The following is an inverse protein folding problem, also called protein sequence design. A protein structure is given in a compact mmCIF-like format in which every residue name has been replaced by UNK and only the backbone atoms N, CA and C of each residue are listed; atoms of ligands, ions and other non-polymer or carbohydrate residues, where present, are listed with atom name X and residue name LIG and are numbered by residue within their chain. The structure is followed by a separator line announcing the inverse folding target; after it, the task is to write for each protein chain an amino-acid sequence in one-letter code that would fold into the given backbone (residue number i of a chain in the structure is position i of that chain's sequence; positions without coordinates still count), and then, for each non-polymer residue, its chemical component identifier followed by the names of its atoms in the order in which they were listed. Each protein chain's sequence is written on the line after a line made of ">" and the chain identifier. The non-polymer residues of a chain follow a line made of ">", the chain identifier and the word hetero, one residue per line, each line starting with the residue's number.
data_IF_338816479875
#
_entry.id   IF_338816479875
#
_cell.length_a   1.000
_cell.length_b   1.000
_cell.length_c   1.000
_cell.angle_alpha   90.00
_cell.angle_beta   90.00
_cell.angle_gamma   90.00
#
_symmetry.space_group_name_H-M   'P 1'
#
loop_
_entity.id
_entity.type
_entity.pdbx_description
1 polymer ?
2 polymer ?
3 non-polymer ?
4 water ?
#
# COMPACT_ATOMS: atom_id res chain seq x y z
N UNK A 1 -10.44 25.79 6.71
CA UNK A 1 -9.14 25.62 6.05
C UNK A 1 -9.28 25.15 4.58
N UNK A 2 -8.17 25.23 3.79
CA UNK A 2 -8.19 24.78 2.40
C UNK A 2 -8.28 23.26 2.34
N UNK A 3 -9.43 22.76 1.87
CA UNK A 3 -9.63 21.34 1.74
C UNK A 3 -10.00 20.94 0.31
N UNK A 4 -9.61 19.72 -0.09
CA UNK A 4 -9.92 19.12 -1.39
C UNK A 4 -10.54 17.73 -1.13
N UNK A 5 -11.87 17.60 -1.24
CA UNK A 5 -12.53 16.30 -0.98
C UNK A 5 -12.82 15.56 -2.26
N UNK A 6 -12.24 14.37 -2.42
CA UNK A 6 -12.46 13.56 -3.60
C UNK A 6 -13.63 12.59 -3.46
N UNK A 7 -14.16 12.10 -4.60
CA UNK A 7 -15.27 11.17 -4.60
C UNK A 7 -14.85 9.76 -4.11
N UNK A 8 -15.84 8.91 -3.83
CA UNK A 8 -15.59 7.56 -3.34
C UNK A 8 -15.06 6.62 -4.41
N UNK A 9 -14.57 5.46 -3.96
CA UNK A 9 -14.00 4.47 -4.85
C UNK A 9 -14.99 3.98 -5.89
N UNK A 10 -14.48 3.63 -7.08
CA UNK A 10 -15.27 3.14 -8.19
C UNK A 10 -14.84 1.75 -8.63
N UNK A 11 -15.80 0.93 -9.04
CA UNK A 11 -15.61 -0.39 -9.62
C UNK A 11 -16.37 -0.29 -10.92
N UNK A 12 -15.67 -0.13 -12.03
CA UNK A 12 -16.31 0.07 -13.33
C UNK A 12 -15.86 -1.00 -14.31
N UNK A 13 -16.76 -1.51 -15.17
CA UNK A 13 -16.39 -2.52 -16.16
C UNK A 13 -15.44 -1.95 -17.23
N UNK A 14 -14.53 -2.77 -17.81
CA UNK A 14 -13.64 -2.24 -18.86
C UNK A 14 -14.43 -1.82 -20.09
N UNK A 15 -13.98 -0.77 -20.75
CA UNK A 15 -14.64 -0.22 -21.94
C UNK A 15 -15.60 0.92 -21.63
N UNK A 16 -16.08 0.99 -20.39
CA UNK A 16 -16.99 2.04 -19.95
C UNK A 16 -16.19 3.29 -19.49
N UNK A 17 -16.88 4.41 -19.20
CA UNK A 17 -16.28 5.63 -18.71
C UNK A 17 -16.43 5.72 -17.18
N UNK A 18 -15.67 6.65 -16.52
CA UNK A 18 -15.76 6.91 -15.06
C UNK A 18 -15.56 8.41 -14.80
N UNK A 19 -16.37 9.05 -13.93
CA UNK A 19 -16.24 10.48 -13.67
C UNK A 19 -16.08 10.75 -12.18
N UNK A 20 -14.92 11.27 -11.78
CA UNK A 20 -14.69 11.53 -10.37
C UNK A 20 -14.62 13.03 -10.03
N UNK A 21 -15.03 13.36 -8.81
CA UNK A 21 -15.09 14.75 -8.34
C UNK A 21 -14.07 15.11 -7.28
N UNK A 22 -13.65 16.37 -7.26
CA UNK A 22 -12.72 16.92 -6.27
C UNK A 22 -13.31 18.24 -5.83
N UNK A 23 -14.12 18.21 -4.75
CA UNK A 23 -14.83 19.35 -4.17
C UNK A 23 -13.92 20.28 -3.38
N UNK A 24 -13.63 21.47 -3.92
CA UNK A 24 -12.75 22.41 -3.25
C UNK A 24 -13.45 23.36 -2.27
N UNK A 25 -12.79 23.64 -1.18
CA UNK A 25 -13.33 24.47 -0.11
C UNK A 25 -12.22 25.23 0.60
N UNK A 26 -12.58 26.33 1.24
CA UNK A 26 -11.65 27.15 2.02
C UNK A 26 -10.78 28.12 1.25
N UNK A 27 -11.04 28.32 -0.03
CA UNK A 27 -10.25 29.23 -0.86
C UNK A 27 -11.03 29.61 -2.11
N UNK A 28 -10.62 30.69 -2.76
CA UNK A 28 -11.23 31.13 -4.01
C UNK A 28 -10.88 30.15 -5.13
N UNK A 29 -11.76 29.14 -5.33
CA UNK A 29 -11.62 28.03 -6.27
C UNK A 29 -11.06 28.43 -7.62
N UNK A 30 -11.59 29.51 -8.17
CA UNK A 30 -11.25 30.03 -9.49
C UNK A 30 -9.92 30.72 -9.58
N UNK A 31 -9.07 30.65 -8.54
CA UNK A 31 -7.81 31.39 -8.51
C UNK A 31 -6.55 30.56 -8.65
N UNK A 32 -6.64 29.23 -8.41
CA UNK A 32 -5.49 28.32 -8.47
C UNK A 32 -5.76 27.05 -9.29
N UNK A 33 -4.75 26.65 -10.07
CA UNK A 33 -4.76 25.46 -10.92
C UNK A 33 -4.99 24.20 -10.10
N UNK A 34 -5.73 23.22 -10.68
CA UNK A 34 -5.95 21.93 -10.05
C UNK A 34 -5.33 20.88 -10.94
N UNK A 35 -4.45 20.03 -10.38
CA UNK A 35 -3.76 18.98 -11.14
C UNK A 35 -4.28 17.60 -10.74
N UNK A 36 -4.16 16.64 -11.63
CA UNK A 36 -4.58 15.27 -11.38
C UNK A 36 -3.38 14.35 -11.58
N UNK A 37 -3.18 13.45 -10.63
CA UNK A 37 -2.07 12.51 -10.59
C UNK A 37 -2.58 11.05 -10.52
N UNK A 38 -2.01 10.17 -11.35
CA UNK A 38 -2.36 8.77 -11.33
C UNK A 38 -1.31 8.02 -10.46
N UNK A 39 -1.76 7.04 -9.66
CA UNK A 39 -0.84 6.24 -8.85
C UNK A 39 -1.17 4.76 -8.89
N UNK A 40 -0.36 4.00 -9.63
CA UNK A 40 -0.50 2.56 -9.71
C UNK A 40 0.53 1.97 -8.75
N UNK A 41 0.11 1.01 -7.92
CA UNK A 41 1.04 0.43 -6.94
C UNK A 41 2.31 -0.14 -7.57
N UNK A 42 3.44 0.53 -7.34
CA UNK A 42 4.72 0.08 -7.88
C UNK A 42 5.35 0.91 -8.98
N UNK A 43 4.51 1.47 -9.90
CA UNK A 43 5.05 2.29 -11.00
C UNK A 43 4.95 3.84 -10.70
N UNK A 44 5.28 4.20 -9.45
CA UNK A 44 5.35 5.58 -8.95
C UNK A 44 4.13 6.45 -9.12
N UNK A 45 4.37 7.68 -9.60
CA UNK A 45 3.33 8.67 -9.85
C UNK A 45 3.33 9.09 -11.31
N UNK A 46 2.19 9.57 -11.81
CA UNK A 46 2.08 9.98 -13.21
C UNK A 46 1.28 11.24 -13.33
N UNK A 47 1.81 12.24 -14.07
CA UNK A 47 1.10 13.49 -14.24
C UNK A 47 0.04 13.31 -15.32
N UNK A 48 -1.24 13.50 -14.99
CA UNK A 48 -2.31 13.39 -15.99
C UNK A 48 -2.53 14.74 -16.67
N UNK A 49 -2.74 15.78 -15.88
CA UNK A 49 -2.98 17.11 -16.42
C UNK A 49 -3.51 18.09 -15.41
N UNK A 50 -3.62 19.36 -15.81
CA UNK A 50 -4.12 20.41 -14.92
C UNK A 50 -5.22 21.27 -15.57
N UNK A 51 -6.00 21.97 -14.73
CA UNK A 51 -7.07 22.82 -15.20
C UNK A 51 -7.16 24.05 -14.30
N UNK A 52 -7.35 25.22 -14.91
CA UNK A 52 -7.47 26.45 -14.16
C UNK A 52 -8.96 26.71 -14.03
N UNK A 53 -9.55 26.59 -12.83
CA UNK A 53 -11.02 26.74 -12.71
C UNK A 53 -11.66 28.06 -13.19
N UNK A 54 -10.92 29.15 -13.13
CA UNK A 54 -11.42 30.45 -13.58
C UNK A 54 -11.45 30.62 -15.09
N UNK A 55 -10.93 29.65 -15.84
CA UNK A 55 -10.93 29.74 -17.29
C UNK A 55 -11.39 28.48 -18.00
N UNK A 56 -11.24 27.33 -17.36
CA UNK A 56 -11.57 26.06 -18.00
C UNK A 56 -10.44 25.57 -18.89
N UNK A 57 -9.34 26.35 -18.99
CA UNK A 57 -8.14 26.03 -19.75
C UNK A 57 -7.50 24.79 -19.13
N UNK A 58 -6.99 23.90 -19.98
CA UNK A 58 -6.41 22.68 -19.49
C UNK A 58 -5.18 22.21 -20.26
N UNK A 59 -4.25 21.61 -19.52
CA UNK A 59 -3.02 21.02 -20.02
C UNK A 59 -3.15 19.54 -19.77
N UNK A 60 -2.81 18.74 -20.75
CA UNK A 60 -2.84 17.29 -20.58
C UNK A 60 -1.46 16.70 -20.89
N UNK A 61 -1.12 15.60 -20.23
CA UNK A 61 0.08 14.84 -20.57
C UNK A 61 -0.31 14.13 -21.85
N UNK A 62 0.51 14.22 -22.91
CA UNK A 62 0.15 13.61 -24.19
C UNK A 62 -0.17 12.11 -24.10
N UNK A 63 0.27 11.45 -23.02
CA UNK A 63 0.00 10.04 -22.74
C UNK A 63 -1.49 9.86 -22.50
N UNK A 64 -2.10 10.75 -21.71
CA UNK A 64 -3.51 10.69 -21.36
C UNK A 64 -4.39 11.63 -22.19
N UNK A 65 -3.85 12.27 -23.24
CA UNK A 65 -4.59 13.26 -24.04
C UNK A 65 -6.00 12.78 -24.45
N UNK A 66 -6.19 11.48 -24.74
CA UNK A 66 -7.51 10.98 -25.13
C UNK A 66 -8.24 10.15 -24.05
N UNK A 67 -7.51 9.75 -23.00
CA UNK A 67 -8.03 8.95 -21.87
C UNK A 67 -8.81 9.85 -20.91
N UNK A 68 -8.13 10.85 -20.34
CA UNK A 68 -8.73 11.74 -19.37
C UNK A 68 -9.27 12.99 -19.99
N UNK A 69 -10.34 13.52 -19.40
CA UNK A 69 -10.97 14.77 -19.82
C UNK A 69 -11.29 15.55 -18.52
N UNK A 70 -10.75 16.75 -18.40
CA UNK A 70 -10.88 17.59 -17.21
C UNK A 70 -11.93 18.69 -17.36
N UNK A 71 -12.85 18.81 -16.39
CA UNK A 71 -13.88 19.86 -16.37
C UNK A 71 -13.92 20.55 -15.00
N UNK A 72 -14.72 21.61 -14.86
CA UNK A 72 -14.87 22.37 -13.64
C UNK A 72 -16.33 22.90 -13.55
N UNK A 73 -16.90 22.92 -12.32
CA UNK A 73 -18.21 23.51 -12.07
C UNK A 73 -17.98 24.58 -11.02
N UNK A 74 -17.74 25.83 -11.45
CA UNK A 74 -17.43 26.93 -10.54
C UNK A 74 -18.53 27.30 -9.55
N UNK A 75 -19.78 26.87 -9.78
CA UNK A 75 -20.86 27.18 -8.85
C UNK A 75 -20.70 26.36 -7.57
N UNK A 76 -20.56 25.04 -7.71
CA UNK A 76 -20.35 24.15 -6.58
C UNK A 76 -18.86 24.02 -6.19
N UNK A 77 -17.95 24.63 -6.97
CA UNK A 77 -16.50 24.65 -6.74
C UNK A 77 -15.88 23.28 -6.77
N UNK A 78 -16.32 22.48 -7.74
CA UNK A 78 -15.85 21.12 -7.94
C UNK A 78 -15.10 21.02 -9.27
N UNK A 79 -14.02 20.25 -9.27
CA UNK A 79 -13.24 19.96 -10.48
C UNK A 79 -13.47 18.46 -10.80
N UNK A 80 -13.61 18.12 -12.08
CA UNK A 80 -13.90 16.74 -12.51
C UNK A 80 -12.88 16.19 -13.49
N UNK A 81 -12.72 14.87 -13.47
CA UNK A 81 -11.88 14.17 -14.43
C UNK A 81 -12.62 12.93 -14.85
N UNK A 82 -12.76 12.76 -16.15
CA UNK A 82 -13.45 11.62 -16.72
C UNK A 82 -12.42 10.74 -17.41
N UNK A 83 -12.46 9.43 -17.17
CA UNK A 83 -11.52 8.51 -17.79
C UNK A 83 -12.35 7.65 -18.73
N UNK A 84 -12.17 7.85 -20.03
CA UNK A 84 -12.97 7.16 -21.03
C UNK A 84 -12.40 5.81 -21.46
N UNK A 85 -13.30 4.84 -21.75
CA UNK A 85 -13.01 3.47 -22.18
C UNK A 85 -11.88 2.83 -21.38
N UNK A 86 -12.23 2.55 -20.13
CA UNK A 86 -11.36 1.97 -19.11
C UNK A 86 -10.76 0.60 -19.44
N UNK A 87 -9.54 0.38 -18.99
CA UNK A 87 -8.80 -0.86 -19.16
C UNK A 87 -8.17 -1.24 -17.80
N UNK A 88 -7.61 -2.44 -17.68
CA UNK A 88 -6.93 -2.87 -16.48
C UNK A 88 -5.77 -1.93 -16.11
N UNK A 89 -5.13 -1.32 -17.11
CA UNK A 89 -4.05 -0.36 -16.88
C UNK A 89 -4.53 0.94 -16.21
N UNK A 90 -5.83 1.23 -16.24
CA UNK A 90 -6.39 2.42 -15.60
C UNK A 90 -6.71 2.20 -14.12
N UNK A 91 -6.57 0.96 -13.59
CA UNK A 91 -6.83 0.73 -12.17
C UNK A 91 -5.67 1.36 -11.43
N UNK A 92 -5.98 2.40 -10.61
CA UNK A 92 -5.02 3.22 -9.90
C UNK A 92 -5.72 4.10 -8.80
N UNK A 93 -4.95 4.85 -7.99
CA UNK A 93 -5.50 5.80 -7.02
C UNK A 93 -5.31 7.14 -7.71
N UNK A 94 -6.37 7.93 -7.82
CA UNK A 94 -6.27 9.20 -8.50
C UNK A 94 -6.25 10.33 -7.52
N UNK A 95 -5.11 11.04 -7.46
CA UNK A 95 -4.94 12.18 -6.58
C UNK A 95 -5.27 13.48 -7.32
N UNK A 96 -5.76 14.45 -6.58
CA UNK A 96 -6.18 15.76 -7.06
C UNK A 96 -5.47 16.80 -6.16
N UNK A 97 -4.67 17.72 -6.74
CA UNK A 97 -3.94 18.70 -5.91
C UNK A 97 -4.14 20.14 -6.38
N UNK A 98 -3.95 21.10 -5.47
CA UNK A 98 -4.07 22.52 -5.76
C UNK A 98 -2.67 23.07 -5.92
N UNK A 99 -2.37 23.72 -7.05
CA UNK A 99 -1.05 24.31 -7.26
C UNK A 99 -1.03 25.67 -6.59
N UNK A 100 -0.19 25.83 -5.57
CA UNK A 100 -0.10 27.05 -4.78
C UNK A 100 0.62 28.25 -5.37
N UNK A 101 0.59 29.34 -4.63
CA UNK A 101 1.22 30.61 -5.01
C UNK A 101 2.74 30.47 -5.16
N UNK A 102 3.35 29.61 -4.36
CA UNK A 102 4.78 29.43 -4.35
C UNK A 102 5.29 28.35 -5.32
N UNK A 103 4.52 28.03 -6.39
CA UNK A 103 4.88 27.04 -7.43
C UNK A 103 4.91 25.58 -6.98
N UNK A 104 4.23 25.23 -5.89
CA UNK A 104 4.19 23.83 -5.46
C UNK A 104 2.81 23.44 -4.95
N UNK A 105 2.42 22.16 -5.17
CA UNK A 105 1.14 21.61 -4.71
C UNK A 105 1.06 21.63 -3.18
N UNK A 106 0.40 22.64 -2.62
CA UNK A 106 0.31 22.79 -1.19
C UNK A 106 -0.81 21.99 -0.56
N UNK A 107 -1.89 21.69 -1.32
CA UNK A 107 -2.99 20.90 -0.76
C UNK A 107 -3.37 19.74 -1.68
N UNK A 108 -3.61 18.55 -1.11
CA UNK A 108 -3.99 17.36 -1.88
C UNK A 108 -5.35 16.80 -1.41
N UNK A 109 -5.95 15.94 -2.21
CA UNK A 109 -7.19 15.25 -1.89
C UNK A 109 -6.87 13.83 -1.46
N UNK A 110 -7.72 13.21 -0.63
CA UNK A 110 -7.43 11.88 -0.08
C UNK A 110 -7.24 10.77 -1.14
N UNK A 111 -7.74 11.00 -2.35
CA UNK A 111 -7.60 10.10 -3.49
C UNK A 111 -8.81 9.26 -3.76
N UNK A 112 -8.99 8.81 -5.01
CA UNK A 112 -10.11 7.93 -5.38
C UNK A 112 -9.52 6.64 -5.95
N UNK A 113 -9.91 5.47 -5.41
CA UNK A 113 -9.36 4.22 -5.92
C UNK A 113 -10.21 3.62 -7.01
N UNK A 114 -9.73 3.66 -8.26
CA UNK A 114 -10.48 3.08 -9.39
C UNK A 114 -10.07 1.60 -9.60
N UNK A 115 -11.05 0.70 -9.55
CA UNK A 115 -10.84 -0.73 -9.76
C UNK A 115 -11.58 -1.05 -11.04
N UNK A 116 -10.88 -1.42 -12.13
CA UNK A 116 -11.52 -1.66 -13.44
C UNK A 116 -11.86 -3.13 -13.69
N UNK A 117 -13.09 -3.51 -13.36
CA UNK A 117 -13.52 -4.90 -13.51
C UNK A 117 -15.00 -5.06 -13.83
N UNK A 118 -15.32 -6.04 -14.67
CA UNK A 118 -16.71 -6.36 -14.97
C UNK A 118 -17.30 -7.24 -13.85
N UNK A 119 -16.44 -7.92 -13.03
CA UNK A 119 -16.87 -8.80 -11.96
C UNK A 119 -17.69 -8.07 -10.94
N UNK A 120 -18.75 -8.72 -10.47
CA UNK A 120 -19.61 -8.13 -9.46
C UNK A 120 -19.00 -8.41 -8.08
N UNK A 121 -19.36 -7.59 -7.09
CA UNK A 121 -18.87 -7.70 -5.73
C UNK A 121 -19.07 -9.09 -5.11
N UNK A 122 -18.19 -9.45 -4.18
CA UNK A 122 -18.17 -10.73 -3.49
C UNK A 122 -17.86 -10.48 -2.01
N UNK A 123 -18.75 -10.95 -1.15
CA UNK A 123 -18.53 -10.84 0.28
C UNK A 123 -17.57 -11.92 0.76
N UNK A 124 -16.71 -11.56 1.72
CA UNK A 124 -15.73 -12.53 2.20
C UNK A 124 -16.30 -13.62 3.07
N UNK A 125 -15.56 -14.70 3.21
CA UNK A 125 -15.90 -15.78 4.11
C UNK A 125 -14.89 -15.61 5.24
N UNK A 126 -15.35 -15.34 6.45
CA UNK A 126 -14.47 -15.17 7.60
C UNK A 126 -14.24 -16.53 8.26
N UNK A 127 -13.01 -16.84 8.62
CA UNK A 127 -12.68 -18.10 9.29
C UNK A 127 -11.78 -17.82 10.48
N UNK A 128 -11.89 -18.59 11.56
CA UNK A 128 -11.02 -18.36 12.73
C UNK A 128 -9.64 -19.02 12.61
N UNK A 129 -8.69 -18.56 13.43
CA UNK A 129 -7.33 -19.09 13.46
C UNK A 129 -6.94 -19.61 14.84
N UNK A 130 -6.86 -20.95 14.96
CA UNK A 130 -6.55 -21.84 16.11
C UNK A 130 -5.54 -21.34 17.17
N UNK A 131 -6.02 -20.79 18.31
CA UNK A 131 -5.07 -20.36 19.38
C UNK A 131 -4.45 -21.53 20.18
N UNK A 132 -3.30 -21.27 20.84
N UNK A 136 3.90 -22.33 20.72
CA UNK A 136 4.26 -21.03 21.32
C UNK A 136 5.76 -20.68 21.14
N UNK A 137 6.14 -20.22 19.93
CA UNK A 137 7.53 -19.84 19.61
C UNK A 137 7.77 -18.37 20.02
N UNK A 138 8.83 -18.14 20.79
CA UNK A 138 9.17 -16.80 21.25
C UNK A 138 8.39 -16.32 22.46
N UNK A 139 8.00 -17.26 23.32
CA UNK A 139 7.25 -16.98 24.55
C UNK A 139 5.82 -16.50 24.42
N UNK A 140 5.37 -16.23 23.20
CA UNK A 140 4.02 -15.72 22.92
C UNK A 140 3.16 -16.77 22.18
N UNK A 141 1.86 -16.50 22.02
CA UNK A 141 0.93 -17.38 21.28
C UNK A 141 0.01 -16.51 20.40
N UNK A 142 -0.36 -17.00 19.20
CA UNK A 142 -1.18 -16.20 18.29
C UNK A 142 -2.51 -16.82 17.86
N UNK A 143 -3.48 -15.96 17.54
CA UNK A 143 -4.79 -16.32 17.01
C UNK A 143 -5.20 -15.23 16.00
N UNK A 144 -6.18 -15.52 15.15
CA UNK A 144 -6.62 -14.53 14.17
C UNK A 144 -7.81 -14.86 13.33
N UNK A 145 -7.97 -14.12 12.24
CA UNK A 145 -9.06 -14.25 11.31
C UNK A 145 -8.55 -14.34 9.89
N UNK A 146 -9.17 -15.20 9.10
CA UNK A 146 -8.86 -15.33 7.69
C UNK A 146 -10.03 -14.76 6.91
N UNK A 147 -9.89 -13.55 6.38
CA UNK A 147 -10.92 -12.93 5.58
C UNK A 147 -10.62 -13.43 4.19
N UNK A 148 -11.37 -14.42 3.73
CA UNK A 148 -11.07 -15.09 2.46
C UNK A 148 -12.06 -14.87 1.35
N UNK A 149 -11.55 -14.82 0.10
CA UNK A 149 -12.28 -14.76 -1.16
C UNK A 149 -13.32 -13.64 -1.23
N UNK A 150 -12.87 -12.38 -1.44
CA UNK A 150 -13.74 -11.22 -1.58
C UNK A 150 -13.30 -10.30 -2.74
N UNK A 151 -14.21 -9.45 -3.25
CA UNK A 151 -13.87 -8.52 -4.32
C UNK A 151 -14.86 -7.35 -4.33
N UNK A 152 -14.46 -6.09 -4.55
CA UNK A 152 -13.08 -5.59 -4.71
C UNK A 152 -12.46 -5.30 -3.33
N UNK A 153 -11.45 -4.44 -3.29
CA UNK A 153 -10.87 -4.03 -2.02
C UNK A 153 -11.56 -2.76 -1.52
N UNK A 154 -11.61 -2.52 -0.18
CA UNK A 154 -10.99 -3.28 0.91
C UNK A 154 -11.93 -3.88 1.99
N UNK A 155 -11.34 -4.56 2.99
CA UNK A 155 -12.08 -5.03 4.16
C UNK A 155 -11.48 -4.35 5.39
N UNK A 156 -12.31 -4.07 6.40
CA UNK A 156 -11.88 -3.40 7.61
C UNK A 156 -11.97 -4.35 8.77
N UNK A 157 -10.82 -4.76 9.30
CA UNK A 157 -10.80 -5.66 10.42
C UNK A 157 -10.40 -4.99 11.71
N UNK A 158 -11.27 -5.10 12.72
CA UNK A 158 -11.02 -4.60 14.08
C UNK A 158 -11.19 -5.77 15.08
N UNK A 159 -10.73 -5.59 16.32
CA UNK A 159 -10.83 -6.64 17.32
C UNK A 159 -11.50 -6.15 18.59
N UNK A 160 -12.51 -6.92 19.07
CA UNK A 160 -13.34 -6.61 20.23
C UNK A 160 -13.99 -5.23 20.02
N UNK A 161 -14.56 -5.03 18.82
CA UNK A 161 -15.19 -3.80 18.35
C UNK A 161 -14.31 -2.54 18.59
N UNK A 162 -12.99 -2.73 18.58
CA UNK A 162 -12.03 -1.66 18.77
C UNK A 162 -11.32 -1.65 20.11
N UNK A 163 -11.75 -2.51 21.06
CA UNK A 163 -11.16 -2.58 22.39
C UNK A 163 -9.72 -3.13 22.36
N UNK A 164 -9.53 -4.24 21.63
CA UNK A 164 -8.22 -4.87 21.47
C UNK A 164 -7.49 -4.21 20.28
N UNK A 165 -6.33 -3.63 20.56
CA UNK A 165 -5.53 -2.96 19.55
C UNK A 165 -4.06 -3.41 19.59
N UNK A 166 -3.55 -3.73 20.79
CA UNK A 166 -2.16 -4.14 20.93
C UNK A 166 -1.92 -5.57 20.48
N UNK A 167 -0.81 -5.76 19.78
CA UNK A 167 -0.42 -7.08 19.26
C UNK A 167 -1.18 -7.52 18.03
N UNK A 168 -2.02 -6.64 17.46
CA UNK A 168 -2.82 -6.95 16.28
C UNK A 168 -2.07 -6.54 15.01
N UNK A 169 -2.03 -7.44 14.03
CA UNK A 169 -1.41 -7.19 12.75
C UNK A 169 -2.45 -7.54 11.67
N UNK A 170 -2.98 -6.55 10.98
CA UNK A 170 -3.92 -6.80 9.90
C UNK A 170 -3.08 -6.78 8.64
N UNK A 171 -2.74 -7.95 8.12
CA UNK A 171 -1.92 -8.13 6.92
C UNK A 171 -2.48 -7.49 5.67
N UNK A 172 -1.62 -7.07 4.73
CA UNK A 172 -2.12 -6.53 3.46
C UNK A 172 -2.84 -7.63 2.65
N UNK A 173 -3.86 -7.24 1.89
CA UNK A 173 -4.61 -8.18 1.08
C UNK A 173 -3.74 -8.82 0.01
N UNK A 174 -4.00 -10.10 -0.30
CA UNK A 174 -3.26 -10.80 -1.34
C UNK A 174 -4.21 -11.22 -2.47
N UNK A 175 -3.76 -11.10 -3.70
CA UNK A 175 -4.55 -11.49 -4.84
C UNK A 175 -4.36 -13.00 -4.97
N UNK A 176 -5.47 -13.76 -5.05
CA UNK A 176 -5.38 -15.22 -5.17
C UNK A 176 -5.49 -15.63 -6.63
N UNK A 177 -5.13 -16.89 -6.94
CA UNK A 177 -5.24 -17.38 -8.32
C UNK A 177 -6.68 -17.26 -8.86
N UNK A 178 -7.67 -17.32 -7.95
CA UNK A 178 -9.08 -17.17 -8.25
C UNK A 178 -9.50 -15.76 -8.64
N UNK A 179 -8.59 -14.79 -8.58
CA UNK A 179 -8.92 -13.40 -8.89
C UNK A 179 -9.49 -12.60 -7.74
N UNK A 180 -9.84 -13.28 -6.63
CA UNK A 180 -10.39 -12.64 -5.44
C UNK A 180 -9.29 -12.35 -4.45
N UNK A 181 -9.53 -11.39 -3.56
CA UNK A 181 -8.58 -11.04 -2.52
C UNK A 181 -8.75 -11.89 -1.25
N UNK A 182 -7.77 -11.82 -0.34
CA UNK A 182 -7.81 -12.53 0.91
C UNK A 182 -6.76 -12.01 1.89
N UNK A 183 -7.17 -11.43 3.03
CA UNK A 183 -6.20 -10.99 4.03
C UNK A 183 -6.33 -11.74 5.36
N UNK A 184 -5.29 -11.68 6.19
CA UNK A 184 -5.32 -12.28 7.51
C UNK A 184 -5.14 -11.19 8.54
N UNK A 185 -5.69 -11.37 9.74
CA UNK A 185 -5.52 -10.39 10.80
C UNK A 185 -5.24 -11.19 12.03
N UNK A 186 -4.00 -11.15 12.54
CA UNK A 186 -3.63 -11.94 13.70
C UNK A 186 -3.30 -11.10 14.91
N UNK A 187 -3.72 -11.56 16.09
CA UNK A 187 -3.44 -10.88 17.34
C UNK A 187 -2.61 -11.78 18.25
N UNK A 188 -1.38 -11.32 18.55
CA UNK A 188 -0.38 -12.00 19.36
C UNK A 188 -0.50 -11.62 20.83
N UNK A 189 -0.72 -12.64 21.68
CA UNK A 189 -0.86 -12.49 23.14
C UNK A 189 -0.08 -13.62 23.84
N UNK A 190 0.72 -13.30 24.88
CA UNK A 190 1.53 -14.34 25.53
C UNK A 190 0.78 -15.14 26.63
N UNK A 191 1.52 -15.83 27.54
CA UNK A 191 1.06 -16.65 28.66
C UNK A 191 -0.05 -16.07 29.56
N UNK A 192 -0.06 -14.75 29.71
CA UNK A 192 -1.00 -14.08 30.59
C UNK A 192 -2.40 -13.90 29.92
N UNK A 198 -12.13 -12.03 26.21
CA UNK A 198 -12.52 -12.87 25.06
C UNK A 198 -12.02 -12.27 23.75
N UNK A 199 -11.95 -13.08 22.66
CA UNK A 199 -11.44 -12.58 21.39
C UNK A 199 -12.43 -12.65 20.22
N UNK A 200 -12.90 -11.47 19.74
CA UNK A 200 -13.79 -11.36 18.59
C UNK A 200 -13.22 -10.46 17.48
N UNK A 201 -13.29 -10.90 16.21
CA UNK A 201 -12.85 -10.09 15.08
C UNK A 201 -14.05 -9.59 14.30
N UNK A 202 -14.02 -8.32 13.96
CA UNK A 202 -15.14 -7.65 13.33
C UNK A 202 -14.76 -7.20 11.94
N UNK A 203 -15.05 -8.05 10.95
CA UNK A 203 -14.72 -7.80 9.55
C UNK A 203 -15.79 -6.97 8.88
N UNK A 204 -15.37 -6.04 8.01
CA UNK A 204 -16.34 -5.24 7.29
C UNK A 204 -15.96 -4.97 5.84
N UNK A 205 -16.75 -5.49 4.90
CA UNK A 205 -16.55 -5.26 3.47
C UNK A 205 -17.68 -4.34 3.08
N UNK A 206 -17.37 -3.07 2.80
CA UNK A 206 -18.40 -2.11 2.41
C UNK A 206 -18.99 -2.40 1.01
N UNK A 207 -18.19 -2.75 -0.03
CA UNK A 207 -18.76 -2.97 -1.38
C UNK A 207 -19.93 -3.93 -1.53
N UNK A 208 -20.04 -4.92 -0.66
CA UNK A 208 -21.15 -5.87 -0.70
C UNK A 208 -21.92 -5.93 0.62
N UNK A 209 -21.81 -4.87 1.47
CA UNK A 209 -22.46 -4.71 2.77
C UNK A 209 -22.31 -5.96 3.67
N UNK A 210 -21.10 -6.49 3.73
CA UNK A 210 -20.83 -7.70 4.48
C UNK A 210 -20.16 -7.37 5.78
N UNK A 211 -20.94 -7.07 6.83
CA UNK A 211 -20.37 -6.81 8.14
C UNK A 211 -20.52 -8.10 8.92
N UNK A 212 -19.41 -8.81 9.16
CA UNK A 212 -19.43 -10.11 9.83
C UNK A 212 -18.56 -10.13 11.07
N UNK A 213 -19.14 -10.44 12.24
CA UNK A 213 -18.36 -10.59 13.47
C UNK A 213 -18.04 -12.09 13.64
N UNK A 214 -17.00 -12.42 14.43
CA UNK A 214 -16.58 -13.81 14.60
C UNK A 214 -15.80 -13.97 15.90
N UNK A 215 -16.07 -15.03 16.68
CA UNK A 215 -15.31 -15.27 17.92
C UNK A 215 -14.29 -16.37 17.67
N UNK A 216 -13.02 -16.11 18.00
CA UNK A 216 -11.97 -17.11 17.81
C UNK A 216 -11.74 -17.88 19.09
N UNK A 217 -12.03 -19.18 19.09
CA UNK A 217 -11.88 -20.00 20.28
C UNK A 217 -11.06 -21.25 19.97
N UNK A 218 -10.11 -21.61 20.88
CA UNK A 218 -9.26 -22.80 20.63
C UNK A 218 -10.01 -24.13 20.43
N UNK B 1 9.44 13.37 -21.90
CA UNK B 1 9.61 11.95 -21.61
C UNK B 1 10.99 11.69 -20.99
N UNK B 2 11.45 12.60 -20.11
CA UNK B 2 12.72 12.41 -19.43
C UNK B 2 12.53 11.29 -18.42
N UNK B 3 13.39 10.28 -18.47
CA UNK B 3 13.29 9.14 -17.56
C UNK B 3 14.11 9.41 -16.30
N UNK B 4 13.44 9.49 -15.15
CA UNK B 4 14.11 9.72 -13.87
C UNK B 4 14.31 8.39 -13.17
N UNK B 5 15.57 7.99 -13.00
CA UNK B 5 15.88 6.75 -12.30
C UNK B 5 16.30 7.10 -10.90
N UNK B 6 15.64 6.48 -9.92
CA UNK B 6 15.92 6.77 -8.52
C UNK B 6 16.68 5.66 -7.83
N UNK B 7 17.74 6.03 -7.09
CA UNK B 7 18.49 5.04 -6.35
C UNK B 7 18.95 5.51 -4.95
N UNK B 8 19.00 4.55 -3.99
CA UNK B 8 18.68 3.12 -4.13
C UNK B 8 17.17 2.85 -4.24
N UNK B 9 16.79 1.63 -4.63
CA UNK B 9 15.38 1.24 -4.77
C UNK B 9 14.66 1.36 -3.41
N UNK B 10 15.37 0.93 -2.35
CA UNK B 10 15.02 1.04 -0.94
C UNK B 10 16.29 1.01 -0.10
N UNK B 11 16.29 1.73 1.02
CA UNK B 11 17.45 1.82 1.87
C UNK B 11 17.05 1.90 3.35
N UNK B 12 17.98 1.61 4.27
CA UNK B 12 17.70 1.68 5.69
C UNK B 12 18.58 2.72 6.35
N UNK B 13 18.07 3.35 7.41
CA UNK B 13 18.81 4.38 8.12
C UNK B 13 18.38 4.47 9.55
N UNK B 14 19.34 4.51 10.46
CA UNK B 14 19.06 4.61 11.89
C UNK B 14 18.96 6.09 12.22
N UNK B 15 17.96 6.52 13.02
CA UNK B 15 17.87 7.95 13.40
C UNK B 15 19.18 8.52 13.89
N UNK B 16 19.60 9.64 13.32
CA UNK B 16 20.87 10.29 13.62
C UNK B 16 21.84 10.24 12.46
N UNK B 17 21.66 9.28 11.53
CA UNK B 17 22.53 9.13 10.36
C UNK B 17 22.21 10.11 9.23
N UNK B 18 23.15 10.30 8.29
CA UNK B 18 22.92 11.18 7.15
C UNK B 18 22.36 10.33 6.00
N UNK B 19 21.17 10.68 5.51
CA UNK B 19 20.54 9.96 4.41
C UNK B 19 20.67 10.78 3.14
N UNK B 20 20.93 10.14 2.01
CA UNK B 20 21.05 10.85 0.74
C UNK B 20 20.52 9.98 -0.35
N UNK B 21 19.43 10.42 -0.99
CA UNK B 21 18.88 9.66 -2.11
C UNK B 21 19.08 10.44 -3.39
N UNK B 22 19.37 9.73 -4.45
CA UNK B 22 19.68 10.34 -5.73
C UNK B 22 18.58 10.13 -6.74
N UNK B 23 18.46 11.08 -7.68
CA UNK B 23 17.51 11.09 -8.79
C UNK B 23 18.29 11.46 -10.04
N UNK B 24 18.67 10.46 -10.86
CA UNK B 24 19.42 10.72 -12.09
C UNK B 24 18.48 10.81 -13.29
N UNK B 25 18.60 11.87 -14.07
CA UNK B 25 17.73 12.11 -15.23
C UNK B 25 18.36 11.66 -16.52
N UNK B 26 17.51 11.23 -17.47
CA UNK B 26 17.94 10.76 -18.80
C UNK B 26 18.52 11.89 -19.69
N UNK B 27 18.12 13.13 -19.42
CA UNK B 27 18.53 14.33 -20.15
C UNK B 27 18.58 15.49 -19.15
N UNK B 28 19.18 16.64 -19.52
CA UNK B 28 19.24 17.78 -18.60
C UNK B 28 17.85 18.33 -18.28
N UNK B 29 17.61 18.80 -17.04
CA UNK B 29 16.31 19.33 -16.66
C UNK B 29 16.45 20.70 -16.03
N UNK B 30 15.38 21.50 -16.07
CA UNK B 30 15.39 22.84 -15.49
C UNK B 30 15.28 22.84 -13.97
N UNK B 31 14.27 22.15 -13.41
CA UNK B 31 14.09 22.10 -11.96
C UNK B 31 13.83 20.67 -11.43
N UNK B 32 13.92 20.47 -10.09
CA UNK B 32 13.67 19.16 -9.48
C UNK B 32 12.83 19.29 -8.23
N UNK B 33 11.76 18.51 -8.18
CA UNK B 33 10.80 18.47 -7.09
C UNK B 33 10.91 17.15 -6.34
N UNK B 34 10.55 17.13 -5.06
CA UNK B 34 10.57 15.93 -4.26
C UNK B 34 9.29 15.88 -3.44
N UNK B 35 8.70 14.68 -3.28
CA UNK B 35 7.49 14.47 -2.50
C UNK B 35 7.72 13.38 -1.48
N UNK B 36 7.13 13.54 -0.30
CA UNK B 36 7.19 12.53 0.74
C UNK B 36 5.82 11.84 0.84
N UNK B 37 5.80 10.52 0.68
CA UNK B 37 4.56 9.78 0.83
C UNK B 37 4.67 8.64 1.85
N UNK B 38 3.75 8.61 2.81
CA UNK B 38 3.65 7.55 3.81
C UNK B 38 2.42 6.70 3.44
N UNK B 39 2.30 5.42 3.85
CA UNK B 39 1.14 4.63 3.41
C UNK B 39 -0.18 5.17 3.90
N UNK B 40 -1.20 4.95 3.08
CA UNK B 40 -2.57 5.37 3.32
C UNK B 40 -2.88 6.83 2.99
N UNK B 41 -1.85 7.66 2.86
CA UNK B 41 -2.06 9.08 2.63
C UNK B 41 -1.57 9.62 1.27
N UNK B 42 -2.18 10.73 0.78
CA UNK B 42 -1.69 11.35 -0.46
C UNK B 42 -0.29 11.89 -0.32
N UNK B 43 0.46 12.08 -1.43
CA UNK B 43 1.82 12.63 -1.29
C UNK B 43 1.84 14.01 -0.62
N UNK B 44 3.03 14.46 -0.26
CA UNK B 44 3.21 15.76 0.38
C UNK B 44 4.34 16.45 -0.34
N UNK B 45 4.17 17.71 -0.75
CA UNK B 45 5.28 18.43 -1.38
C UNK B 45 6.43 18.61 -0.37
N UNK B 46 7.62 18.11 -0.74
CA UNK B 46 8.78 18.19 0.14
C UNK B 46 9.79 19.25 -0.31
N UNK B 47 10.26 19.18 -1.57
CA UNK B 47 11.22 20.14 -2.08
C UNK B 47 10.76 20.68 -3.43
N UNK B 48 10.84 22.00 -3.62
CA UNK B 48 10.41 22.61 -4.88
C UNK B 48 11.47 23.52 -5.48
N UNK B 49 11.53 23.55 -6.85
CA UNK B 49 12.49 24.35 -7.60
C UNK B 49 13.93 24.02 -7.20
N UNK B 50 14.26 22.72 -7.26
CA UNK B 50 15.55 22.08 -6.97
C UNK B 50 16.00 22.19 -5.49
N UNK B 51 15.85 23.34 -4.80
CA UNK B 51 16.40 23.47 -3.45
C UNK B 51 15.54 24.05 -2.35
N UNK B 52 14.32 24.52 -2.63
CA UNK B 52 13.50 25.14 -1.59
C UNK B 52 12.67 24.15 -0.78
N UNK B 53 12.47 24.41 0.52
CA UNK B 53 11.65 23.54 1.35
C UNK B 53 10.23 24.02 1.39
N UNK B 54 9.29 23.08 1.26
CA UNK B 54 7.86 23.35 1.31
C UNK B 54 7.39 23.64 2.74
N UNK B 55 6.15 24.17 2.91
CA UNK B 55 5.64 24.47 4.23
C UNK B 55 5.52 23.21 5.09
N UNK B 56 6.14 23.24 6.25
CA UNK B 56 6.15 22.11 7.18
C UNK B 56 7.41 21.27 7.14
N UNK B 57 8.12 21.29 6.01
CA UNK B 57 9.35 20.50 5.85
C UNK B 57 10.43 21.01 6.78
N UNK B 58 10.93 20.13 7.67
CA UNK B 58 11.96 20.57 8.63
C UNK B 58 13.35 20.81 8.05
N UNK B 59 14.11 21.67 8.74
CA UNK B 59 15.46 22.13 8.39
C UNK B 59 16.46 21.02 7.99
N UNK B 60 16.37 19.82 8.61
CA UNK B 60 17.27 18.70 8.31
C UNK B 60 17.19 18.22 6.85
N UNK B 61 16.10 18.54 6.14
CA UNK B 61 15.96 18.18 4.75
C UNK B 61 16.55 19.27 3.87
N UNK B 62 17.18 18.88 2.77
CA UNK B 62 17.78 19.82 1.82
C UNK B 62 18.01 19.11 0.50
N UNK B 63 17.79 19.81 -0.62
CA UNK B 63 17.96 19.21 -1.93
C UNK B 63 18.82 20.05 -2.84
N UNK B 64 19.62 19.40 -3.69
CA UNK B 64 20.51 20.11 -4.60
C UNK B 64 20.76 19.29 -5.90
N UNK B 65 21.67 19.74 -6.76
CA UNK B 65 21.98 19.02 -7.99
C UNK B 65 21.73 19.81 -9.25
N UNK B 66 22.26 19.31 -10.39
CA UNK B 66 22.07 19.94 -11.70
C UNK B 66 22.33 18.99 -12.87
N UNK B 67 21.95 19.40 -14.08
CA UNK B 67 22.16 18.61 -15.28
C UNK B 67 21.44 17.29 -15.26
N UNK B 68 22.16 16.23 -14.92
CA UNK B 68 21.58 14.89 -14.88
C UNK B 68 21.62 14.24 -13.49
N UNK B 69 21.96 14.99 -12.41
CA UNK B 69 22.02 14.38 -11.09
C UNK B 69 21.65 15.30 -9.93
N UNK B 70 20.44 15.11 -9.40
CA UNK B 70 19.91 15.88 -8.29
C UNK B 70 19.71 14.94 -7.10
N UNK B 71 19.83 15.48 -5.87
CA UNK B 71 19.76 14.66 -4.66
C UNK B 71 18.96 15.26 -3.50
N UNK B 72 18.38 14.39 -2.66
CA UNK B 72 17.67 14.80 -1.45
C UNK B 72 18.49 14.28 -0.31
N UNK B 73 18.81 15.15 0.64
CA UNK B 73 19.65 14.82 1.77
C UNK B 73 18.96 15.15 3.10
N UNK B 74 19.04 14.23 4.06
CA UNK B 74 18.54 14.48 5.40
C UNK B 74 19.82 14.47 6.24
N UNK B 75 20.18 15.62 6.85
CA UNK B 75 21.38 15.74 7.69
C UNK B 75 21.43 14.66 8.78
N UNK B 76 20.32 14.52 9.53
CA UNK B 76 20.23 13.54 10.58
C UNK B 76 18.85 12.97 10.68
N UNK B 77 18.72 11.73 10.23
CA UNK B 77 17.52 10.92 10.21
C UNK B 77 16.67 11.02 11.48
N UNK B 78 15.38 11.03 11.33
CA UNK B 78 14.44 10.98 12.44
C UNK B 78 13.56 9.73 12.20
N UNK B 79 12.79 9.29 13.22
CA UNK B 79 11.94 8.13 13.07
C UNK B 79 10.79 8.43 12.09
N UNK B 80 10.24 9.66 12.14
CA UNK B 80 9.15 10.07 11.25
C UNK B 80 9.55 10.27 9.80
N UNK B 81 10.85 10.20 9.50
CA UNK B 81 11.32 10.35 8.12
C UNK B 81 11.26 9.03 7.31
N UNK B 82 10.75 7.94 7.91
CA UNK B 82 10.55 6.67 7.25
C UNK B 82 9.33 6.85 6.40
N UNK B 83 9.52 6.93 5.06
CA UNK B 83 8.50 7.18 4.04
C UNK B 83 9.10 6.95 2.61
N UNK B 84 8.28 7.00 1.54
CA UNK B 84 8.79 6.89 0.19
C UNK B 84 9.03 8.30 -0.31
N UNK B 85 10.17 8.53 -0.96
CA UNK B 85 10.49 9.86 -1.48
C UNK B 85 10.54 9.79 -2.98
N UNK B 86 9.67 10.55 -3.66
CA UNK B 86 9.66 10.54 -5.13
C UNK B 86 10.20 11.85 -5.65
N UNK B 87 11.02 11.80 -6.70
CA UNK B 87 11.50 13.02 -7.34
C UNK B 87 10.64 13.27 -8.58
N UNK B 88 10.64 14.50 -9.07
CA UNK B 88 9.83 14.87 -10.23
C UNK B 88 10.49 16.03 -10.97
N UNK B 89 10.65 15.94 -12.29
CA UNK B 89 11.32 17.00 -13.05
C UNK B 89 10.39 17.98 -13.75
N UNK B 90 10.89 19.19 -13.98
CA UNK B 90 10.26 20.23 -14.77
C UNK B 90 11.30 20.77 -15.76
N UNK B 91 10.84 21.07 -16.96
CA UNK B 91 11.65 21.63 -18.04
C UNK B 91 10.67 22.32 -19.03
N UNK B 92 11.13 23.24 -19.92
CA UNK B 92 10.20 23.87 -20.88
C UNK B 92 9.34 22.87 -21.65
N UNK B 93 9.90 21.66 -21.89
CA UNK B 93 9.20 20.56 -22.54
C UNK B 93 8.04 20.06 -21.68
N UNK B 94 6.95 19.59 -22.32
CA UNK B 94 5.72 19.36 -21.57
C UNK B 94 5.60 18.16 -20.58
N UNK B 95 6.05 16.90 -20.82
CA UNK B 95 5.79 15.85 -19.83
C UNK B 95 6.61 15.94 -18.54
N UNK B 96 6.03 16.50 -17.44
CA UNK B 96 6.73 16.51 -16.16
C UNK B 96 6.72 15.07 -15.66
N UNK B 97 7.90 14.49 -15.41
CA UNK B 97 7.98 13.07 -15.06
C UNK B 97 8.46 12.83 -13.65
N UNK B 98 8.15 11.65 -13.09
CA UNK B 98 8.47 11.26 -11.73
C UNK B 98 9.44 10.06 -11.67
N UNK B 99 10.05 9.87 -10.51
CA UNK B 99 10.90 8.73 -10.25
C UNK B 99 10.09 7.57 -9.67
N UNK B 100 10.63 6.34 -9.70
CA UNK B 100 9.91 5.20 -9.10
C UNK B 100 9.87 5.26 -7.55
N UNK B 101 10.60 6.19 -6.96
CA UNK B 101 10.61 6.39 -5.51
C UNK B 101 11.65 5.58 -4.79
N UNK B 102 12.16 6.14 -3.72
CA UNK B 102 13.10 5.44 -2.86
C UNK B 102 12.34 5.25 -1.55
N UNK B 103 12.11 4.00 -1.11
CA UNK B 103 11.43 3.77 0.16
C UNK B 103 12.45 3.86 1.27
N UNK B 104 12.32 4.80 2.20
CA UNK B 104 13.29 4.91 3.30
C UNK B 104 12.80 4.19 4.53
N UNK B 105 13.42 3.04 4.85
CA UNK B 105 13.06 2.21 6.01
C UNK B 105 14.02 2.47 7.18
N UNK B 106 13.67 2.01 8.39
CA UNK B 106 14.50 2.24 9.58
C UNK B 106 15.38 1.05 9.86
N UNK B 107 16.63 1.31 10.19
CA UNK B 107 17.58 0.25 10.50
C UNK B 107 17.40 -0.21 11.96
N UNK B 108 17.77 -1.47 12.26
CA UNK B 108 17.71 -2.06 13.60
C UNK B 108 18.46 -3.40 13.67
N UNK B 109 18.65 -3.97 14.89
CA UNK B 109 19.34 -5.26 15.01
C UNK B 109 18.54 -6.37 14.38
N UNK B 110 19.22 -7.42 13.93
CA UNK B 110 18.59 -8.59 13.37
C UNK B 110 17.75 -9.26 14.48
N UNK B 111 16.57 -9.74 14.12
CA UNK B 111 15.69 -10.39 15.08
C UNK B 111 15.08 -11.59 14.41
N UNK B 112 15.18 -12.75 15.03
CA UNK B 112 14.62 -13.99 14.48
C UNK B 112 13.08 -13.98 14.58
N UNK B 113 12.34 -14.60 13.63
CA UNK B 113 10.87 -14.56 13.72
C UNK B 113 10.27 -15.53 14.73
N UNK B 114 9.00 -15.35 15.09
CA UNK B 114 8.29 -16.29 15.95
C UNK B 114 7.38 -17.04 14.99
N UNK B 115 7.46 -18.38 14.92
CA UNK B 115 6.67 -19.15 13.95
C UNK B 115 5.46 -19.86 14.58
N UNK B 116 4.30 -19.74 13.95
CA UNK B 116 3.03 -20.33 14.38
C UNK B 116 2.32 -20.95 13.18
N UNK B 117 1.82 -22.19 13.30
CA UNK B 117 1.06 -22.81 12.21
C UNK B 117 -0.45 -22.85 12.55
N UNK B 118 -1.31 -22.78 11.53
CA UNK B 118 -2.74 -22.77 11.74
C UNK B 118 -3.45 -23.77 10.87
N UNK B 119 -4.04 -24.81 11.47
CA UNK B 119 -4.76 -25.80 10.68
C UNK B 119 -6.08 -25.24 10.16
N UNK B 120 -6.60 -25.76 9.03
CA UNK B 120 -7.88 -25.25 8.50
C UNK B 120 -9.02 -25.25 9.52
N UNK B 121 -9.86 -24.22 9.45
CA UNK B 121 -11.01 -24.10 10.36
C UNK B 121 -12.08 -25.11 9.99
N UNK B 122 -12.81 -25.67 10.98
CA UNK B 122 -13.87 -26.65 10.69
C UNK B 122 -14.94 -26.11 9.76
N UNK B 123 -15.25 -24.81 9.89
CA UNK B 123 -16.20 -24.09 9.05
C UNK B 123 -15.78 -24.14 7.58
N UNK B 124 -14.48 -23.90 7.32
CA UNK B 124 -13.93 -23.91 5.97
C UNK B 124 -13.80 -25.34 5.39
N UNK B 125 -13.69 -26.35 6.26
CA UNK B 125 -13.60 -27.73 5.81
C UNK B 125 -14.95 -28.21 5.25
N UNK B 126 -16.07 -27.69 5.82
CA UNK B 126 -17.43 -27.96 5.33
C UNK B 126 -17.55 -27.40 3.88
N UNK B 127 -16.94 -26.23 3.63
CA UNK B 127 -16.93 -25.50 2.36
C UNK B 127 -16.12 -26.18 1.22
N UNK B 128 -15.53 -27.34 1.50
CA UNK B 128 -14.79 -28.08 0.48
C UNK B 128 -13.42 -27.54 0.11
N UNK B 129 -12.90 -26.58 0.89
CA UNK B 129 -11.58 -25.98 0.66
C UNK B 129 -10.77 -25.93 1.96
N UNK B 130 -9.45 -26.12 1.89
CA UNK B 130 -8.61 -26.11 3.11
C UNK B 130 -7.46 -25.11 3.04
N UNK B 131 -7.34 -24.26 4.08
CA UNK B 131 -6.30 -23.24 4.18
C UNK B 131 -5.46 -23.35 5.45
N UNK B 132 -4.19 -23.65 5.27
CA UNK B 132 -3.21 -23.75 6.35
C UNK B 132 -2.47 -22.41 6.36
N UNK B 133 -2.46 -21.68 7.48
CA UNK B 133 -1.78 -20.39 7.56
C UNK B 133 -0.54 -20.51 8.40
N UNK B 134 0.56 -19.90 7.99
CA UNK B 134 1.78 -19.90 8.78
C UNK B 134 2.17 -18.49 9.07
N UNK B 135 2.24 -18.10 10.36
CA UNK B 135 2.59 -16.74 10.75
C UNK B 135 4.06 -16.63 11.16
N UNK B 136 4.74 -15.60 10.68
CA UNK B 136 6.13 -15.29 10.99
C UNK B 136 6.08 -13.93 11.66
N UNK B 137 6.08 -13.92 12.98
CA UNK B 137 5.91 -12.72 13.75
C UNK B 137 7.19 -11.98 14.12
N UNK B 138 7.09 -10.64 14.13
CA UNK B 138 8.10 -9.66 14.51
C UNK B 138 9.56 -10.06 14.26
N UNK B 139 10.03 -9.85 13.02
CA UNK B 139 11.41 -10.17 12.62
C UNK B 139 12.08 -9.03 11.81
N UNK B 140 13.42 -9.04 11.75
CA UNK B 140 14.23 -8.09 11.00
C UNK B 140 15.47 -8.82 10.52
N UNK B 141 15.97 -8.67 9.26
CA UNK B 141 15.44 -7.86 8.15
C UNK B 141 14.22 -8.49 7.45
N UNK B 142 13.66 -7.79 6.47
CA UNK B 142 12.45 -8.24 5.79
C UNK B 142 12.59 -9.57 5.07
N UNK B 143 13.79 -9.90 4.62
CA UNK B 143 13.98 -11.14 3.85
C UNK B 143 13.89 -12.40 4.68
N UNK B 144 12.77 -13.11 4.52
CA UNK B 144 12.51 -14.38 5.17
C UNK B 144 11.96 -15.38 4.14
N UNK B 145 12.46 -16.62 4.19
CA UNK B 145 12.09 -17.67 3.27
C UNK B 145 11.08 -18.64 3.90
N UNK B 146 9.97 -18.94 3.20
CA UNK B 146 8.99 -19.90 3.73
C UNK B 146 8.75 -21.06 2.77
N UNK B 147 9.13 -22.26 3.19
CA UNK B 147 8.92 -23.47 2.40
C UNK B 147 7.86 -24.32 3.03
N UNK B 148 6.72 -24.47 2.36
CA UNK B 148 5.64 -25.34 2.83
C UNK B 148 6.03 -26.77 2.47
N UNK B 149 5.78 -27.71 3.37
CA UNK B 149 6.08 -29.12 3.11
C UNK B 149 4.90 -29.97 3.58
N UNK B 150 4.40 -30.83 2.70
CA UNK B 150 3.30 -31.71 3.03
C UNK B 150 3.79 -33.12 2.91
N UNK B 151 3.90 -33.82 4.04
CA UNK B 151 4.41 -35.19 4.13
C UNK B 151 5.84 -35.24 3.62
N UNK B 152 6.66 -34.26 4.07
CA UNK B 152 8.06 -34.08 3.71
C UNK B 152 8.29 -33.57 2.28
N UNK B 153 7.23 -33.46 1.47
CA UNK B 153 7.31 -33.03 0.08
C UNK B 153 7.09 -31.54 -0.08
N UNK B 154 8.06 -30.85 -0.71
CA UNK B 154 7.98 -29.42 -0.92
C UNK B 154 6.76 -29.04 -1.75
N UNK B 155 5.95 -28.11 -1.23
CA UNK B 155 4.77 -27.63 -1.96
C UNK B 155 5.09 -26.37 -2.73
N UNK B 156 4.40 -26.15 -3.84
CA UNK B 156 4.61 -24.97 -4.66
C UNK B 156 3.35 -24.53 -5.35
N UNK B 157 3.24 -23.24 -5.63
CA UNK B 157 2.11 -22.69 -6.36
C UNK B 157 0.81 -22.48 -5.62
N UNK B 158 0.57 -23.21 -4.52
CA UNK B 158 -0.68 -23.04 -3.77
C UNK B 158 -0.52 -22.25 -2.46
N UNK B 159 0.52 -21.41 -2.38
CA UNK B 159 0.81 -20.59 -1.22
C UNK B 159 0.79 -19.12 -1.62
N UNK B 160 0.32 -18.23 -0.71
CA UNK B 160 0.31 -16.78 -0.94
C UNK B 160 0.96 -16.06 0.23
N UNK B 161 1.95 -15.19 -0.05
CA UNK B 161 2.64 -14.47 1.00
C UNK B 161 2.20 -13.01 1.15
N UNK B 162 2.27 -12.49 2.38
CA UNK B 162 1.96 -11.10 2.68
C UNK B 162 2.83 -10.58 3.84
N UNK B 163 3.37 -9.37 3.69
CA UNK B 163 4.27 -8.81 4.68
C UNK B 163 3.77 -7.45 5.17
N UNK B 164 3.74 -7.26 6.49
CA UNK B 164 3.27 -6.00 7.04
C UNK B 164 4.31 -4.90 6.82
N UNK B 165 3.87 -3.65 6.93
CA UNK B 165 4.78 -2.54 6.88
C UNK B 165 5.60 -2.54 8.19
N UNK B 166 6.80 -1.93 8.16
CA UNK B 166 7.69 -1.89 9.32
C UNK B 166 6.97 -1.33 10.58
N UNK B 167 7.09 -2.02 11.71
CA UNK B 167 6.39 -1.61 12.94
C UNK B 167 6.76 -0.21 13.43
N UNK B 168 5.75 0.55 13.86
CA UNK B 168 5.95 1.90 14.38
C UNK B 168 6.76 1.82 15.68
N UNK B 169 6.40 0.88 16.57
CA UNK B 169 7.12 0.71 17.82
C UNK B 169 8.48 -0.01 17.67
N UNK B 170 8.51 -1.32 17.31
CA UNK B 170 9.77 -2.05 17.31
C UNK B 170 10.50 -2.13 15.98
N UNK B 171 9.95 -1.55 14.91
CA UNK B 171 10.61 -1.56 13.61
C UNK B 171 10.92 -2.94 13.03
N UNK B 172 10.04 -3.90 13.28
CA UNK B 172 10.15 -5.24 12.72
C UNK B 172 8.99 -5.46 11.73
N UNK B 173 9.09 -6.51 10.91
CA UNK B 173 8.03 -6.86 9.97
C UNK B 173 7.44 -8.22 10.38
N UNK B 174 6.21 -8.47 9.96
CA UNK B 174 5.56 -9.77 10.15
C UNK B 174 5.18 -10.28 8.75
N UNK B 175 5.10 -11.59 8.61
CA UNK B 175 4.77 -12.23 7.35
C UNK B 175 3.76 -13.34 7.58
N UNK B 176 2.95 -13.63 6.59
CA UNK B 176 2.00 -14.74 6.65
C UNK B 176 2.05 -15.50 5.32
N UNK B 177 2.08 -16.84 5.37
CA UNK B 177 2.04 -17.64 4.16
C UNK B 177 0.81 -18.48 4.26
N UNK B 178 -0.03 -18.49 3.21
CA UNK B 178 -1.27 -19.24 3.25
C UNK B 178 -1.27 -20.33 2.21
N UNK B 179 -1.24 -21.58 2.65
CA UNK B 179 -1.33 -22.73 1.76
C UNK B 179 -2.79 -23.12 1.62
N UNK B 180 -3.31 -22.98 0.41
CA UNK B 180 -4.71 -23.29 0.16
C UNK B 180 -4.90 -24.41 -0.89
N UNK B 181 -5.29 -25.58 -0.40
CA UNK B 181 -5.57 -26.73 -1.28
C UNK B 181 -7.00 -27.25 -1.10
N UNK B 182 -7.54 -27.93 -2.11
CA UNK B 182 -8.91 -28.45 -2.02
C UNK B 182 -9.06 -29.45 -0.85
N UNK B 183 -10.27 -29.61 -0.31
CA UNK B 183 -10.51 -30.55 0.78
C UNK B 183 -10.06 -31.98 0.38
N UNK B 184 -10.24 -32.32 -0.90
CA UNK B 184 -9.84 -33.60 -1.46
C UNK B 184 -8.32 -33.85 -1.33
N UNK B 185 -7.48 -32.89 -1.73
CA UNK B 185 -6.03 -33.06 -1.63
C UNK B 185 -5.54 -32.99 -0.20
N UNK B 186 -6.26 -32.25 0.70
CA UNK B 186 -5.93 -32.09 2.12
C UNK B 186 -6.05 -33.43 2.85
N UNK B 187 -7.12 -34.18 2.59
CA UNK B 187 -7.30 -35.50 3.20
C UNK B 187 -6.39 -36.58 2.60
N UNK B 188 -5.82 -36.34 1.41
CA UNK B 188 -4.86 -37.28 0.82
C UNK B 188 -3.49 -37.25 1.58
N UNK B 189 -3.30 -36.31 2.56
CA UNK B 189 -2.04 -36.15 3.29
C UNK B 189 -2.19 -35.94 4.79
N UNK B 190 -1.14 -36.30 5.56
CA UNK B 190 -1.16 -36.23 7.03
C UNK B 190 -0.33 -35.10 7.70
N UNK B 191 0.98 -34.98 7.40
CA UNK B 191 1.83 -33.99 8.07
C UNK B 191 1.95 -32.68 7.32
N UNK B 192 1.60 -31.59 7.99
CA UNK B 192 1.65 -30.26 7.42
C UNK B 192 2.67 -29.42 8.15
N UNK B 193 3.84 -29.24 7.54
CA UNK B 193 4.95 -28.48 8.11
C UNK B 193 5.17 -27.14 7.38
N UNK B 194 5.74 -26.18 8.11
CA UNK B 194 6.06 -24.84 7.62
C UNK B 194 7.53 -24.53 7.99
N UNK B 195 8.42 -24.47 6.99
CA UNK B 195 9.85 -24.27 7.22
C UNK B 195 10.28 -22.83 6.97
N UNK B 196 10.79 -22.16 8.02
CA UNK B 196 11.21 -20.77 7.97
C UNK B 196 12.73 -20.58 7.99
N UNK B 197 13.26 -19.88 7.00
CA UNK B 197 14.69 -19.60 6.94
C UNK B 197 14.92 -18.11 7.16
N UNK B 198 15.81 -17.76 8.12
CA UNK B 198 16.09 -16.37 8.39
C UNK B 198 17.52 -16.15 8.88
N UNK B 199 17.99 -14.90 8.79
CA UNK B 199 19.30 -14.45 9.23
C UNK B 199 19.44 -14.62 10.75
N UNK B 200 18.36 -14.36 11.48
CA UNK B 200 18.29 -14.46 12.92
C UNK B 200 18.18 -15.88 13.45
N UNK B 201 17.84 -16.82 12.58
CA UNK B 201 17.73 -18.22 12.96
C UNK B 201 19.03 -18.93 12.59
N UNK B 202 19.68 -19.59 13.56
CA UNK B 202 20.94 -20.32 13.34
C UNK B 202 20.75 -21.45 12.31
N UNK B 203 19.58 -22.11 12.34
CA UNK B 203 19.13 -23.18 11.44
C UNK B 203 17.62 -23.02 11.22
N UNK B 204 17.03 -23.45 10.08
CA UNK B 204 15.59 -23.20 9.87
C UNK B 204 14.66 -23.79 10.94
N UNK B 205 13.57 -23.07 11.23
CA UNK B 205 12.58 -23.44 12.24
C UNK B 205 11.40 -24.06 11.53
N UNK B 206 10.93 -25.21 12.04
CA UNK B 206 9.77 -25.86 11.41
C UNK B 206 8.64 -26.09 12.37
N UNK B 207 7.59 -25.28 12.26
CA UNK B 207 6.39 -25.51 13.03
C UNK B 207 5.49 -26.47 12.19
N UNK B 208 4.90 -27.52 12.82
CA UNK B 208 4.09 -28.48 12.05
C UNK B 208 2.93 -29.09 12.87
N UNK B 209 2.04 -29.83 12.19
CA UNK B 209 0.91 -30.51 12.78
C UNK B 209 0.44 -31.67 11.88
N UNK B 210 -0.17 -32.70 12.48
CA UNK B 210 -0.72 -33.85 11.75
C UNK B 210 -2.25 -33.68 11.66
N UNK B 211 -2.80 -33.91 10.48
CA UNK B 211 -4.23 -33.77 10.22
C UNK B 211 -5.11 -34.71 11.05
#
# INVERSE_FOLDING_TARGET
>A
QVQLQQSGAELVRPGASVKMSCKASGYTFTSYWITWVKQRPGQGLEWIGDIYPGSGSSNYNEKFKSKATLTVDTSSSTAYMQLSSLTSEDSAVYYCARLGSRHYFDYWGQGTTLTVSSASTKGPSVFPLAPSSKSTSGGTAALGCLVKDYFPEPVTVSWNSGALTSGVHTFPAVLQSSGLYSLSSVVTVPSSSLGTQTYICNVNHKPSNTKVDKRVEP
>B
QIVLTQSPALMSASPGEKVTMTCSASSSVSYMYWYQQKPGSPPKSWIYLTSNLASGVPARFSGSGSGTSYSLTISSMEAEDAATYYCQQWSPNPPITFGAGTKLELKRTVAAPSVFIFPPSDEQLKSGTASVVCLLNNFYPREAKVQWKVDNALQSGNSQESVTEQDSKDSTYSLSSTLTLSKADYEKHKVYACEVTHQGLSSPVTKSFNRGEC
#
